data_IF_060820834811
#
_entry.id   IF_060820834811
#
_cell.length_a   1.000
_cell.length_b   1.000
_cell.length_c   1.000
_cell.angle_alpha   90.00
_cell.angle_beta   90.00
_cell.angle_gamma   90.00
#
_symmetry.space_group_name_H-M   'P 1'
#
loop_
_entity.id
_entity.type
_entity.pdbx_description
1 polymer ?
#
# COMPACT_ATOMS: atom_id res chain seq x y z
N UNK A 1 -16.26 8.18 12.39
CA UNK A 1 -16.62 6.89 12.79
C UNK A 1 -17.79 6.51 11.68
N UNK A 2 -18.44 7.09 11.15
CA UNK A 2 -19.40 6.71 10.41
C UNK A 2 -19.40 6.76 8.75
N UNK A 3 -18.63 7.81 8.48
CA UNK A 3 -18.22 8.12 7.55
C UNK A 3 -16.86 6.83 7.08
N UNK A 4 -16.14 6.38 8.23
CA UNK A 4 -15.32 4.88 7.74
C UNK A 4 -16.22 3.89 7.61
N UNK A 5 -16.93 3.77 8.40
CA UNK A 5 -18.17 2.52 7.95
C UNK A 5 -18.59 2.07 6.31
N UNK A 6 -18.98 3.97 5.76
CA UNK A 6 -19.67 3.94 4.59
C UNK A 6 -18.80 3.67 4.02
N UNK A 7 -17.11 4.05 4.44
CA UNK A 7 -15.96 4.05 3.11
C UNK A 7 -15.45 2.66 3.15
N UNK A 8 -15.82 1.32 4.12
CA UNK A 8 -15.11 0.50 3.90
C UNK A 8 -16.65 -0.42 3.63
N UNK A 9 -17.46 0.05 3.47
CA UNK A 9 -18.79 -0.61 2.85
C UNK A 9 -18.48 -0.81 1.49
N UNK A 10 -18.39 0.26 0.89
CA UNK A 10 -17.93 0.98 -0.52
C UNK A 10 -16.91 -0.23 -1.12
N UNK A 11 -16.24 -0.24 -0.30
CA UNK A 11 -14.91 -1.49 -0.81
C UNK A 11 -15.20 -2.95 -0.75
N UNK A 12 -16.05 -3.19 0.34
CA UNK A 12 -16.70 -4.57 0.42
C UNK A 12 -17.81 -4.66 -0.77
N UNK A 13 -18.47 -4.05 -1.43
CA UNK A 13 -19.06 -3.89 -2.57
C UNK A 13 -18.33 -4.15 -3.86
N UNK A 14 -17.56 -2.76 -4.13
CA UNK A 14 -16.04 -3.20 -5.01
C UNK A 14 -15.52 -4.38 -5.32
N UNK A 15 -14.87 -5.20 -3.88
CA UNK A 15 -14.42 -6.40 -4.12
C UNK A 15 -15.82 -7.40 -4.73
N UNK A 16 -17.13 -7.70 -3.97
CA UNK A 16 -18.06 -8.28 -4.96
C UNK A 16 -18.13 -7.85 -6.26
N UNK A 17 -18.14 -6.70 -6.67
CA UNK A 17 -18.36 -6.70 -8.28
C UNK A 17 -17.01 -6.88 -9.22
N UNK A 18 -15.97 -6.78 -8.71
CA UNK A 18 -14.58 -7.17 -9.40
C UNK A 18 -14.86 -8.87 -9.54
N UNK A 19 -15.28 -9.36 -8.56
CA UNK A 19 -15.48 -10.92 -8.11
C UNK A 19 -16.46 -11.57 -9.36
N UNK A 20 -17.44 -11.08 -9.23
CA UNK A 20 -18.77 -11.36 -9.81
C UNK A 20 -18.58 -11.22 -11.20
N UNK A 21 -17.49 -9.89 -11.70
CA UNK A 21 -17.88 -9.81 -13.12
C UNK A 21 -16.77 -10.03 -13.86
N UNK A 22 -15.66 -10.79 -12.70
CA UNK A 22 -14.26 -11.67 -13.10
C UNK A 22 -13.17 -10.19 -13.94
N UNK A 23 -13.36 -8.87 -13.30
CA UNK A 23 -12.26 -8.16 -13.73
C UNK A 23 -10.87 -8.18 -13.45
N UNK A 24 -10.14 -8.08 -14.28
CA UNK A 24 -8.41 -7.97 -14.00
C UNK A 24 -8.45 -6.47 -13.53
N UNK A 25 -9.01 -6.49 -11.90
CA UNK A 25 -8.80 -5.01 -11.08
C UNK A 25 -8.38 -5.75 -9.63
N UNK A 26 -7.98 -5.04 -8.96
CA UNK A 26 -8.36 -4.60 -7.24
C UNK A 26 -8.34 -3.37 -6.96
N UNK A 27 -8.69 -3.50 -5.36
CA UNK A 27 -8.67 -2.03 -4.54
C UNK A 27 -7.32 -1.08 -4.00
N UNK A 28 -7.39 0.06 -3.92
CA UNK A 28 -6.53 0.66 -3.43
C UNK A 28 -7.32 1.85 -2.25
N UNK A 29 -6.65 1.77 -1.55
CA UNK A 29 -7.27 2.64 -0.22
C UNK A 29 -6.23 3.12 0.75
N UNK A 30 -6.70 4.50 1.41
CA UNK A 30 -6.05 5.31 2.32
C UNK A 30 -6.34 4.92 4.22
N UNK A 31 -5.38 4.75 4.78
CA UNK A 31 -5.75 4.40 6.23
C UNK A 31 -6.47 5.43 7.01
N UNK A 32 -6.57 6.39 6.66
CA UNK A 32 -7.11 7.75 7.17
C UNK A 32 -8.63 8.42 6.72
N UNK A 33 -8.71 7.66 5.21
CA UNK A 33 -10.51 7.49 4.62
C UNK A 33 -10.71 6.20 5.68
N UNK A 34 -10.46 5.19 6.15
CA UNK A 34 -10.55 4.13 7.10
C UNK A 34 -11.23 4.69 8.74
N UNK A 35 -10.61 5.61 8.74
CA UNK A 35 -10.64 6.60 10.08
C UNK A 35 -8.88 6.41 11.02
N UNK A 36 -7.89 6.00 10.63
CA UNK A 36 -7.17 6.09 11.28
C UNK A 36 -6.76 7.64 12.06
N UNK A 37 -7.50 8.33 11.96
CA UNK A 37 -6.79 9.31 12.91
C UNK A 37 -7.81 10.18 13.52
N UNK A 38 -9.59 9.05 13.75
CA UNK A 38 -10.44 9.31 14.23
C UNK A 38 -10.50 8.35 15.63
N UNK A 39 -10.33 7.06 14.80
CA UNK A 39 -9.74 5.89 15.68
C UNK A 39 -9.57 4.89 15.10
N UNK A 40 -7.54 4.57 15.57
CA UNK A 40 -7.20 3.70 14.96
C UNK A 40 -7.07 2.22 14.55
N UNK A 41 -8.32 1.91 16.20
CA UNK A 41 -8.60 -0.04 16.32
C UNK A 41 -9.63 -0.27 15.25
N UNK A 42 -10.94 0.75 14.90
CA UNK A 42 -12.09 0.80 14.46
C UNK A 42 -10.97 0.78 12.43
N UNK A 43 -10.26 1.16 12.47
CA UNK A 43 -9.43 1.94 10.92
C UNK A 43 -9.27 0.20 10.79
N UNK A 44 -8.02 -0.42 11.93
CA UNK A 44 -7.51 -1.79 11.47
C UNK A 44 -8.65 -3.07 11.26
N UNK A 45 -9.56 -2.66 12.02
CA UNK A 45 -10.61 -3.58 12.26
C UNK A 45 -11.06 -3.65 10.76
N UNK A 46 -11.38 -2.51 10.22
CA UNK A 46 -12.15 -2.59 9.37
C UNK A 46 -10.91 -3.04 7.40
N UNK A 47 -10.25 -2.10 7.78
CA UNK A 47 -9.01 -2.98 6.84
C UNK A 47 -8.31 -4.41 7.40
N UNK A 48 -8.79 -4.83 8.45
CA UNK A 48 -8.26 -6.66 8.50
C UNK A 48 -9.08 -7.08 8.04
N UNK A 49 -10.86 -6.82 7.60
CA UNK A 49 -11.99 -6.87 7.14
C UNK A 49 -12.18 -7.46 5.72
N UNK A 50 -11.19 -6.23 5.22
CA UNK A 50 -11.34 -5.62 3.67
C UNK A 50 -10.40 -6.72 3.02
N UNK A 51 -9.13 -6.98 3.61
CA UNK A 51 -8.24 -8.31 3.55
C UNK A 51 -8.61 -9.41 3.69
N UNK A 52 -9.19 -9.72 4.29
CA UNK A 52 -9.94 -11.53 5.00
C UNK A 52 -10.44 -11.92 3.57
N UNK A 53 -11.70 -10.76 3.44
CA UNK A 53 -12.41 -10.59 2.05
C UNK A 53 -11.54 -11.03 1.04
N UNK A 54 -10.64 -10.11 0.65
CA UNK A 54 -9.92 -10.15 -0.69
C UNK A 54 -9.59 -11.09 -0.75
N UNK A 55 -8.57 -11.76 0.22
CA UNK A 55 -7.93 -13.33 0.20
C UNK A 55 -9.06 -14.35 0.38
N UNK A 56 -10.41 -14.37 0.47
CA UNK A 56 -11.43 -15.45 0.56
C UNK A 56 -11.93 -15.43 -0.82
N UNK A 57 -12.03 -14.36 -1.83
CA UNK A 57 -12.42 -14.44 -3.31
C UNK A 57 -11.66 -15.77 -3.89
N UNK A 58 -12.51 -16.05 -4.86
CA UNK A 58 -12.21 -16.81 -5.78
C UNK A 58 -12.04 -15.98 -7.44
N UNK A 59 -11.45 -16.18 -8.51
CA UNK A 59 -9.81 -15.88 -7.56
C UNK A 59 -9.65 -14.79 -6.46
N UNK A 60 -8.43 -15.01 -5.32
CA UNK A 60 -7.95 -13.88 -4.37
C UNK A 60 -7.82 -12.72 -5.23
N UNK A 61 -8.36 -11.49 -4.50
CA UNK A 61 -8.23 -10.44 -4.98
C UNK A 61 -7.11 -9.63 -3.53
N UNK A 62 -6.70 -8.31 -4.09
CA UNK A 62 -5.74 -7.86 -3.62
C UNK A 62 -6.02 -6.56 -2.79
N UNK A 63 -5.49 -6.04 -1.65
CA UNK A 63 -5.73 -4.77 -1.41
C UNK A 63 -4.38 -3.93 -1.20
N UNK A 64 -4.28 -2.85 -1.84
CA UNK A 64 -3.38 -1.81 -1.52
C UNK A 64 -3.46 -0.91 -0.54
N UNK A 65 -2.64 -0.63 0.48
CA UNK A 65 -3.03 0.37 1.25
C UNK A 65 -1.74 1.74 0.64
N UNK A 66 -2.58 2.61 0.32
CA UNK A 66 -1.60 3.30 -0.26
C UNK A 66 -0.91 4.58 0.73
N UNK A 67 0.10 4.83 0.40
CA UNK A 67 1.41 5.69 1.27
C UNK A 67 1.04 7.17 1.18
N UNK A 68 0.13 7.72 2.26
CA UNK A 68 -0.31 8.94 2.61
C UNK A 68 1.28 9.76 3.11
N UNK A 69 1.01 11.16 3.67
CA UNK A 69 2.29 11.84 4.12
C UNK A 69 3.25 11.07 5.35
N UNK A 70 4.37 11.55 5.22
CA UNK A 70 5.42 11.00 6.02
C UNK A 70 4.81 11.02 7.93
N UNK A 71 3.70 11.65 8.92
CA UNK A 71 3.64 11.52 9.83
C UNK A 71 2.61 9.73 10.12
N UNK A 72 2.43 9.17 8.61
CA UNK A 72 1.79 8.24 8.56
C UNK A 72 2.72 6.68 8.15
N UNK A 73 3.93 7.10 7.36
CA UNK A 73 4.53 6.05 7.04
C UNK A 73 4.73 5.12 7.39
N UNK A 74 4.92 5.58 8.99
CA UNK A 74 5.94 4.02 10.05
C UNK A 74 4.43 3.32 10.18
N UNK A 75 3.03 3.79 10.75
CA UNK A 75 2.11 3.44 11.22
C UNK A 75 1.12 2.63 9.77
N UNK A 76 1.50 2.79 9.07
CA UNK A 76 1.47 2.32 7.44
C UNK A 76 2.24 1.16 7.18
N UNK A 77 3.57 0.91 7.60
CA UNK A 77 3.88 -0.28 6.77
C UNK A 77 4.00 -1.31 8.24
N UNK A 78 3.62 -0.86 9.52
CA UNK A 78 3.52 -1.82 10.69
C UNK A 78 2.45 -2.65 10.59
N UNK A 79 1.49 -1.66 9.96
CA UNK A 79 0.17 -2.65 9.26
C UNK A 79 -0.17 -3.21 8.65
N UNK A 80 0.51 -2.88 7.47
CA UNK A 80 0.70 -3.76 6.64
C UNK A 80 1.59 -5.04 6.80
N UNK A 81 2.64 -4.86 7.09
CA UNK A 81 3.52 -6.00 8.02
C UNK A 81 2.44 -7.41 8.62
N UNK A 82 1.72 -6.38 9.74
CA UNK A 82 0.83 -7.22 10.61
C UNK A 82 -0.22 -8.08 10.07
N UNK A 83 -1.14 -7.02 8.83
CA UNK A 83 -1.72 -7.82 7.88
C UNK A 83 -1.24 -8.95 7.18
N UNK A 84 -0.16 -8.83 6.59
CA UNK A 84 0.49 -9.95 5.68
C UNK A 84 0.67 -11.37 6.54
N UNK A 85 1.58 -10.97 7.74
CA UNK A 85 1.55 -12.24 8.55
C UNK A 85 -0.07 -12.74 9.22
N UNK A 86 -0.63 -12.27 9.26
CA UNK A 86 -2.02 -12.92 9.85
C UNK A 86 -2.71 -14.32 8.59
N UNK A 87 -2.95 -15.56 9.06
CA UNK A 87 -2.98 -16.60 8.36
C UNK A 87 -3.93 -16.32 7.66
N UNK A 88 -3.57 -16.80 6.08
CA UNK A 88 -4.53 -16.66 5.02
C UNK A 88 -4.23 -15.14 4.19
N UNK A 89 -3.60 -14.38 4.64
CA UNK A 89 -3.42 -13.06 4.63
C UNK A 89 -2.43 -12.88 3.51
N UNK A 90 -1.51 -13.57 3.04
CA UNK A 90 -0.38 -14.02 2.46
C UNK A 90 -0.63 -13.57 1.18
N UNK A 91 -0.33 -12.13 0.63
CA UNK A 91 -0.55 -12.15 -0.92
C UNK A 91 -1.44 -11.36 -1.36
N UNK A 92 -2.71 -10.83 -0.13
CA UNK A 92 -4.03 -10.51 -0.29
C UNK A 92 -3.66 -8.78 0.02
N UNK A 93 -2.67 -8.70 0.60
CA UNK A 93 -2.31 -7.42 1.09
C UNK A 93 -0.76 -6.21 0.61
N UNK A 94 -0.21 -5.11 0.61
CA UNK A 94 0.67 -4.76 0.76
C UNK A 94 0.53 -3.66 -0.01
N UNK A 95 1.73 -2.55 0.54
CA UNK A 95 2.18 -1.16 0.36
C UNK A 95 2.53 -0.04 -1.37
N UNK A 96 2.34 0.97 -0.81
CA UNK A 96 2.83 1.68 -1.86
C UNK A 96 4.60 2.67 -1.34
N UNK A 97 5.51 2.48 -1.60
CA UNK A 97 6.42 3.38 -1.22
C UNK A 97 7.01 4.37 -2.15
N UNK A 98 7.37 5.47 -1.60
CA UNK A 98 7.83 6.67 -2.29
C UNK A 98 8.88 7.30 -2.91
N UNK A 99 9.43 7.23 -3.56
CA UNK A 99 11.37 7.49 -4.26
C UNK A 99 12.01 8.53 -3.51
N UNK A 100 10.88 9.92 -3.86
CA UNK A 100 11.58 10.74 -2.41
C UNK A 100 11.92 10.66 -1.24
N UNK A 101 11.29 9.48 -0.29
CA UNK A 101 11.54 9.87 0.52
C UNK A 101 13.08 9.35 1.33
N UNK A 102 14.25 9.81 1.86
CA UNK A 102 15.34 8.82 1.68
C UNK A 102 15.31 7.45 2.88
N UNK A 103 14.42 7.25 3.42
CA UNK A 103 14.01 6.01 4.13
C UNK A 103 13.61 4.98 3.09
N UNK A 104 12.95 5.27 1.90
CA UNK A 104 12.22 4.25 1.22
C UNK A 104 13.19 3.03 0.76
N UNK A 105 14.57 3.51 0.59
CA UNK A 105 15.83 2.21 0.40
C UNK A 105 15.26 0.69 1.50
N UNK A 106 15.86 1.44 2.75
CA UNK A 106 15.82 0.70 3.94
C UNK A 106 13.94 -0.08 4.24
N UNK A 107 13.03 0.19 3.83
CA UNK A 107 11.84 0.28 3.70
C UNK A 107 11.25 -1.28 2.98
N UNK A 108 12.06 -0.60 1.51
CA UNK A 108 11.86 -1.82 0.36
C UNK A 108 12.33 -2.96 0.98
N UNK A 109 13.54 -2.67 1.65
CA UNK A 109 14.32 -4.32 1.48
C UNK A 109 13.35 -5.11 3.24
N UNK A 110 12.64 -4.15 3.69
CA UNK A 110 12.48 -4.72 5.19
C UNK A 110 10.90 -5.88 4.03
N UNK A 111 10.22 -4.60 3.56
CA UNK A 111 8.87 -5.62 2.88
C UNK A 111 9.28 -6.57 1.70
N UNK A 112 10.81 -6.86 1.08
CA UNK A 112 11.10 -7.71 -0.02
C UNK A 112 11.39 -9.15 0.89
N UNK A 113 11.79 -8.33 2.07
CA UNK A 113 12.43 -9.55 3.20
C UNK A 113 11.34 -10.92 3.20
N UNK A 114 10.12 -10.43 3.31
CA UNK A 114 8.84 -10.92 3.68
C UNK A 114 8.00 -10.88 2.33
N UNK A 115 8.58 -10.81 1.09
CA UNK A 115 7.79 -10.89 0.00
C UNK A 115 6.74 -10.33 -0.46
N UNK A 116 6.71 -9.40 0.63
CA UNK A 116 5.15 -8.32 0.81
C UNK A 116 5.03 -7.47 -0.47
N UNK A 117 4.25 -7.06 -1.66
CA UNK A 117 3.97 -6.28 -2.77
C UNK A 117 4.30 -5.18 -2.90
N UNK A 118 4.90 -4.46 -3.12
CA UNK A 118 4.78 -2.45 -3.20
C UNK A 118 4.77 -2.12 -4.59
N UNK A 119 3.90 -1.34 -4.40
CA UNK A 119 3.65 0.01 -5.57
C UNK A 119 4.56 1.08 -5.45
N UNK A 120 5.63 1.09 -5.95
CA UNK A 120 6.57 2.36 -6.11
C UNK A 120 5.91 3.62 -7.07
N UNK A 121 6.31 4.76 -6.27
CA UNK A 121 5.50 5.86 -7.11
C UNK A 121 7.05 7.31 -6.44
N UNK A 122 6.90 7.98 -7.05
CA UNK A 122 7.61 9.21 -6.67
C UNK A 122 7.46 9.81 -5.58
N UNK A 123 5.85 10.17 -5.21
CA UNK A 123 5.63 10.89 -3.81
C UNK A 123 4.71 12.01 -4.13
N UNK A 124 3.97 12.71 -3.41
CA UNK A 124 2.87 13.42 -3.95
C UNK A 124 2.60 14.16 -2.57
N UNK A 125 3.51 14.51 -1.84
CA UNK A 125 3.10 15.31 -1.05
C UNK A 125 4.22 16.39 -0.83
N UNK A 126 3.86 17.27 -0.02
CA UNK A 126 5.15 18.38 0.32
C UNK A 126 6.38 18.11 1.57
N UNK A 127 7.07 17.27 1.81
CA UNK A 127 7.83 16.67 2.81
C UNK A 127 9.27 17.65 2.96
N UNK A 128 9.29 18.26 4.25
CA UNK A 128 10.80 18.85 4.42
C UNK A 128 12.19 18.07 4.08
N UNK A 129 13.31 18.96 3.71
CA UNK A 129 14.72 18.12 3.28
C UNK A 129 15.64 17.29 3.97
N UNK A 130 15.09 17.29 4.87
CA UNK A 130 15.69 16.26 6.09
C UNK A 130 15.18 14.88 5.71
N UNK A 131 14.04 14.91 5.12
CA UNK A 131 13.51 13.30 5.26
C UNK A 131 13.04 13.10 3.81
N UNK A 132 13.09 14.33 2.87
CA UNK A 132 12.64 14.13 1.42
C UNK A 132 13.43 14.85 0.23
N UNK A 133 14.25 13.54 -0.53
CA UNK A 133 15.12 15.09 -2.18
C UNK A 133 14.01 15.84 -2.34
N UNK A 134 14.50 16.76 -1.91
CA UNK A 134 14.29 17.98 -2.78
C UNK A 134 14.13 18.30 -4.68
N UNK A 135 15.70 17.85 -5.13
CA UNK A 135 16.06 17.73 -6.01
C UNK A 135 14.91 16.55 -7.70
N UNK A 136 14.22 17.18 -8.44
CA UNK A 136 13.68 15.98 -9.42
C UNK A 136 14.46 14.90 -9.99
N UNK A 137 15.94 15.31 -10.19
CA UNK A 137 17.01 13.92 -10.40
C UNK A 137 17.04 12.99 -9.38
N UNK A 138 17.38 13.73 -8.26
CA UNK A 138 17.58 12.72 -7.04
C UNK A 138 16.44 11.72 -6.55
N UNK A 139 15.08 12.52 -7.38
CA UNK A 139 14.08 11.48 -6.79
C UNK A 139 13.71 10.38 -7.95
N UNK A 140 14.39 11.06 -9.32
CA UNK A 140 14.31 10.26 -10.11
C UNK A 140 15.50 8.91 -10.01
N UNK A 141 16.52 9.41 -10.14
CA UNK A 141 17.38 8.35 -9.44
C UNK A 141 17.44 7.62 -8.56
N UNK A 142 16.89 7.84 -7.55
CA UNK A 142 16.01 6.60 -6.25
C UNK A 142 14.89 5.79 -7.09
N UNK A 143 14.24 6.43 -7.51
CA UNK A 143 13.09 5.61 -8.46
C UNK A 143 13.54 4.70 -8.84
N UNK A 144 14.69 4.91 -9.90
CA UNK A 144 15.23 4.21 -10.72
C UNK A 144 15.94 2.97 -10.16
N UNK A 145 16.41 3.34 -9.00
CA UNK A 145 18.01 2.71 -7.86
C UNK A 145 16.15 1.65 -7.49
N UNK A 146 15.60 1.90 -7.01
CA UNK A 146 14.52 1.03 -6.16
C UNK A 146 13.78 0.51 -7.29
N UNK A 147 13.47 0.58 -8.11
CA UNK A 147 12.68 -0.06 -9.35
C UNK A 147 13.84 -1.44 -9.70
N UNK A 148 14.86 -1.22 -9.79
CA UNK A 148 16.25 -2.01 -10.17
C UNK A 148 16.00 -3.63 -9.02
N UNK A 149 15.88 -3.11 -7.75
CA UNK A 149 15.85 -4.11 -6.94
C UNK A 149 14.88 -4.71 -6.75
N UNK A 150 13.49 -3.87 -6.73
CA UNK A 150 11.66 -4.87 -6.99
C UNK A 150 11.38 -5.33 -7.96
N UNK A 151 12.55 -4.98 -9.76
CA UNK A 151 12.30 -6.08 -10.73
C UNK A 151 13.20 -7.73 -10.27
N UNK A 152 14.21 -7.41 -9.10
CA UNK A 152 14.55 -8.84 -9.08
C UNK A 152 14.62 -9.83 -7.94
N UNK A 153 13.29 -9.11 -7.21
CA UNK A 153 13.30 -9.71 -5.81
C UNK A 153 12.25 -11.23 -6.59
N UNK A 154 11.67 -11.41 -7.65
CA UNK A 154 10.70 -12.48 -7.56
C UNK A 154 9.32 -12.27 -7.34
N UNK A 155 8.85 -10.93 -6.62
CA UNK A 155 7.38 -10.58 -6.72
C UNK A 155 6.68 -9.52 -7.26
N UNK A 156 5.49 -9.63 -7.62
CA UNK A 156 5.12 -8.80 -8.85
C UNK A 156 4.65 -7.82 -8.01
N UNK A 157 5.69 -6.59 -8.30
CA UNK A 157 5.19 -4.93 -8.58
C UNK A 157 4.85 -4.46 -8.86
N UNK A 158 3.96 -2.99 -8.40
CA UNK A 158 3.22 -2.13 -9.66
C UNK A 158 4.58 -0.56 -9.87
N UNK A 159 4.70 -0.67 -10.60
CA UNK A 159 5.89 0.69 -10.91
C UNK A 159 4.77 1.76 -11.51
N UNK A 160 4.27 2.84 -11.11
CA UNK A 160 3.36 3.96 -10.83
C UNK A 160 4.07 5.04 -10.73
N UNK A 161 4.26 4.90 -12.36
CA UNK A 161 4.86 6.48 -12.67
C UNK A 161 4.43 6.57 -14.43
N UNK A 162 4.38 8.01 -15.19
CA UNK A 162 4.04 8.02 -16.14
C UNK A 162 5.63 9.02 -17.09
N UNK A 163 6.52 8.68 -16.03
CA UNK A 163 7.66 9.21 -16.94
C UNK A 163 8.40 8.41 -18.09
N UNK A 164 8.61 8.91 -19.46
CA UNK A 164 9.23 8.15 -20.37
C UNK A 164 10.69 7.49 -19.69
#
# INVERSE_FOLDING_TARGET
AEEARASAQLFYQLLDEISKRQLNANVSLKLTHMGLDVDEQLARDLVTGLVAKAAALNPPNFVRVDMEGSPYTQRTLDFVHELHCRPGHAGAVGAVIQSYMRRAEDDVEKLLAERIRIRLCKGAYKEPDEIAFQKKTEVDANYVKLMKILMTSGVYHGLATHDE
#
